data_IF_436772906219
#
_entry.id   IF_436772906219
#
_cell.length_a   1.000
_cell.length_b   1.000
_cell.length_c   1.000
_cell.angle_alpha   90.00
_cell.angle_beta   90.00
_cell.angle_gamma   90.00
#
_symmetry.space_group_name_H-M   'P 1'
#
loop_
_entity.id
_entity.type
_entity.pdbx_description
1 polymer ?
#
# COMPACT_ATOMS: atom_id res chain seq x y z
N UNK A 1 5.04 4.41 -23.79
CA UNK A 1 3.51 4.29 -23.59
C UNK A 1 2.94 5.48 -22.28
N UNK A 2 2.08 5.83 -22.89
CA UNK A 2 1.58 6.99 -21.90
C UNK A 2 0.03 6.52 -21.16
N UNK A 3 0.72 6.23 -19.83
CA UNK A 3 0.27 5.00 -18.66
C UNK A 3 -0.97 6.34 -18.32
N UNK A 4 -0.37 7.33 -17.87
CA UNK A 4 -1.41 8.43 -17.39
C UNK A 4 -2.43 8.63 -17.77
N UNK A 5 -2.66 9.27 -19.72
CA UNK A 5 -3.71 9.26 -20.55
C UNK A 5 -4.18 8.22 -21.11
N UNK A 6 -4.08 7.32 -20.10
CA UNK A 6 -4.55 5.37 -20.81
C UNK A 6 -5.48 5.14 -19.54
N UNK A 7 -4.65 5.85 -18.35
CA UNK A 7 -5.84 5.08 -17.14
C UNK A 7 -7.02 5.95 -16.63
N UNK A 8 -7.71 4.94 -15.94
CA UNK A 8 -9.03 5.98 -15.70
C UNK A 8 -8.73 6.85 -14.48
N UNK A 9 -7.82 6.89 -13.83
CA UNK A 9 -7.53 7.56 -12.21
C UNK A 9 -6.34 8.55 -12.75
N UNK A 10 -5.90 9.00 -14.05
CA UNK A 10 -5.17 9.65 -14.27
C UNK A 10 -3.81 8.87 -13.44
N UNK A 11 -3.65 7.93 -12.89
CA UNK A 11 -2.60 7.57 -12.14
C UNK A 11 -0.98 6.60 -12.62
N UNK A 12 -0.27 7.29 -12.21
CA UNK A 12 1.06 6.48 -12.69
C UNK A 12 1.26 5.02 -11.94
N UNK A 13 0.44 4.67 -10.62
CA UNK A 13 0.59 3.62 -10.27
C UNK A 13 0.84 2.57 -10.50
N UNK A 14 1.38 1.38 -9.97
CA UNK A 14 1.63 -0.20 -10.69
C UNK A 14 0.16 -0.60 -11.32
N UNK A 15 -0.32 -0.47 -10.41
CA UNK A 15 -1.67 -1.37 -11.08
C UNK A 15 -2.18 -0.70 -12.67
N UNK A 16 -1.90 0.88 -12.86
CA UNK A 16 -2.17 1.04 -14.07
C UNK A 16 -0.81 0.75 -15.06
N UNK A 17 0.68 0.85 -14.61
CA UNK A 17 1.12 -0.09 -15.46
C UNK A 17 1.40 -1.17 -15.60
N UNK A 18 0.68 -2.03 -14.87
CA UNK A 18 -0.25 -3.49 -15.49
C UNK A 18 -0.80 -3.23 -16.60
N UNK A 19 -2.25 -3.03 -16.47
CA UNK A 19 -3.36 -2.44 -17.21
C UNK A 19 -3.01 -1.60 -18.65
N UNK A 20 -2.06 -0.43 -18.32
CA UNK A 20 -1.72 0.09 -19.48
C UNK A 20 -0.65 -0.47 -20.44
N UNK A 21 0.12 -0.60 -19.33
CA UNK A 21 1.81 -0.92 -19.70
C UNK A 21 2.05 -2.43 -20.76
N UNK A 22 1.33 -3.19 -19.93
CA UNK A 22 1.58 -4.82 -20.10
C UNK A 22 2.34 -5.05 -18.78
N UNK A 23 2.75 -6.76 -19.11
CA UNK A 23 2.84 -7.32 -17.41
C UNK A 23 4.34 -6.78 -17.44
N UNK A 24 5.34 -6.57 -18.56
CA UNK A 24 6.70 -6.25 -18.03
C UNK A 24 6.70 -5.17 -17.60
N UNK A 25 6.08 -3.87 -17.97
CA UNK A 25 6.07 -2.58 -17.40
C UNK A 25 5.86 -2.07 -16.03
N UNK A 26 4.28 -3.35 -15.76
CA UNK A 26 3.45 -3.59 -14.51
C UNK A 26 5.25 -4.38 -13.29
N UNK A 27 5.81 -5.00 -13.85
CA UNK A 27 6.26 -5.90 -13.19
C UNK A 27 7.55 -4.66 -12.64
N UNK A 28 8.29 -4.32 -13.58
CA UNK A 28 9.36 -3.16 -13.68
C UNK A 28 9.08 -2.03 -12.44
N UNK A 29 7.72 -1.53 -12.76
CA UNK A 29 7.24 -0.56 -11.80
C UNK A 29 7.09 -1.16 -10.16
N UNK A 30 6.65 -2.38 -10.22
CA UNK A 30 6.15 -2.97 -9.37
C UNK A 30 7.52 -3.30 -8.43
N UNK A 31 8.52 -3.67 -8.83
CA UNK A 31 9.90 -3.92 -8.00
C UNK A 31 10.75 -2.41 -7.62
N UNK A 32 10.83 -1.32 -9.01
CA UNK A 32 10.77 -0.40 -8.72
C UNK A 32 10.22 0.29 -7.00
N UNK A 33 8.85 0.37 -6.98
CA UNK A 33 7.92 0.84 -6.21
C UNK A 33 8.04 0.22 -4.50
N UNK A 34 8.57 -1.46 -4.44
CA UNK A 34 9.12 -1.86 -3.44
C UNK A 34 10.49 -1.78 -3.25
N UNK A 35 11.50 -1.53 -4.00
CA UNK A 35 12.71 -1.13 -3.63
C UNK A 35 12.93 0.12 -2.98
N UNK A 36 11.98 1.38 -3.82
CA UNK A 36 11.86 2.57 -3.31
C UNK A 36 11.55 2.61 -1.70
N UNK A 37 10.52 1.82 -0.89
CA UNK A 37 10.06 1.56 0.08
C UNK A 37 11.21 0.81 1.09
N UNK A 38 11.92 -0.52 0.37
CA UNK A 38 12.70 -1.19 1.29
C UNK A 38 14.30 -0.43 1.75
N UNK A 39 14.55 0.01 0.86
CA UNK A 39 16.14 0.24 0.65
C UNK A 39 16.36 1.23 2.01
N UNK A 40 15.61 2.33 1.99
CA UNK A 40 15.62 3.29 2.89
C UNK A 40 15.07 2.79 4.25
N UNK A 41 14.60 1.96 4.84
CA UNK A 41 14.52 1.18 6.34
C UNK A 41 15.17 0.50 6.10
N UNK A 42 15.89 -0.68 5.57
CA UNK A 42 16.32 -1.48 5.46
C UNK A 42 17.77 -0.72 5.93
N UNK A 43 18.25 0.01 5.64
CA UNK A 43 19.33 0.30 5.56
C UNK A 43 19.86 1.64 6.96
N UNK A 44 18.39 2.13 7.33
CA UNK A 44 18.28 2.96 8.31
C UNK A 44 18.07 1.76 9.65
N UNK A 45 17.59 0.48 9.43
CA UNK A 45 17.65 -0.69 10.39
C UNK A 45 19.18 -0.77 10.68
N UNK A 46 19.79 -1.48 9.44
CA UNK A 46 20.86 -2.36 9.18
C UNK A 46 22.16 -1.27 10.18
N UNK A 47 21.80 0.24 10.00
CA UNK A 47 22.85 0.98 10.35
C UNK A 47 22.98 1.42 11.84
N UNK A 48 21.70 1.76 12.22
CA UNK A 48 21.59 2.45 13.27
C UNK A 48 20.91 1.19 14.96
N UNK A 49 20.86 0.15 14.08
CA UNK A 49 20.27 -1.18 14.77
C UNK A 49 19.12 -1.16 15.57
N UNK A 50 18.48 -0.23 15.32
CA UNK A 50 17.49 0.54 16.45
C UNK A 50 16.12 0.59 15.85
N UNK A 51 14.86 0.59 16.65
CA UNK A 51 13.87 0.85 15.98
C UNK A 51 13.10 2.03 16.41
N UNK A 52 13.85 3.28 16.67
CA UNK A 52 13.02 3.98 17.54
C UNK A 52 12.04 4.77 16.82
N UNK A 53 12.24 5.98 17.55
CA UNK A 53 10.84 7.17 16.68
C UNK A 53 11.06 7.52 15.44
N UNK A 54 12.48 7.63 15.15
CA UNK A 54 13.30 7.92 13.70
C UNK A 54 13.12 6.85 12.53
N UNK A 55 13.03 5.68 12.99
CA UNK A 55 12.04 4.62 11.67
C UNK A 55 10.98 5.03 11.10
N UNK A 56 9.70 5.87 12.45
CA UNK A 56 9.07 6.45 11.86
C UNK A 56 8.74 7.43 10.65
N UNK A 57 9.31 7.89 10.76
CA UNK A 57 10.10 9.07 9.95
C UNK A 57 10.94 8.68 8.49
N UNK A 58 11.27 7.21 8.78
CA UNK A 58 12.30 7.03 7.46
C UNK A 58 11.16 5.93 6.73
N UNK A 59 9.94 5.74 7.63
CA UNK A 59 8.64 4.84 7.13
C UNK A 59 8.25 5.40 6.27
N UNK A 60 7.92 6.38 6.70
CA UNK A 60 6.89 7.89 5.68
C UNK A 60 8.11 8.26 4.73
N UNK A 61 8.69 8.57 4.70
CA UNK A 61 9.47 9.32 3.53
C UNK A 61 9.68 8.94 2.11
N UNK A 62 9.38 7.85 1.73
CA UNK A 62 8.98 7.03 0.40
C UNK A 62 7.94 7.21 0.27
N UNK A 63 7.41 7.45 1.14
CA UNK A 63 5.54 6.97 0.80
C UNK A 63 5.13 8.78 0.61
N UNK A 64 5.93 9.64 1.29
CA UNK A 64 5.94 10.85 0.73
C UNK A 64 6.36 11.01 -0.60
N UNK A 65 7.59 10.49 -0.71
CA UNK A 65 8.34 11.16 -2.63
C UNK A 65 7.88 10.38 -3.01
N UNK A 66 6.76 9.19 -3.06
CA UNK A 66 5.91 8.44 -4.23
C UNK A 66 4.26 9.02 -4.69
N UNK A 67 4.22 9.42 -3.60
CA UNK A 67 2.96 10.11 -3.31
C UNK A 67 2.85 11.43 -4.11
N UNK A 68 4.14 12.37 -3.84
CA UNK A 68 3.92 13.71 -4.30
C UNK A 68 5.58 13.92 -4.73
N UNK A 69 5.77 13.35 -5.94
CA UNK A 69 6.91 12.98 -6.97
C UNK A 69 6.99 14.14 -7.21
N UNK A 70 8.26 15.38 -7.05
CA UNK A 70 8.49 16.38 -7.54
C UNK A 70 9.02 16.25 -9.21
N UNK A 71 9.42 15.06 -9.91
CA UNK A 71 9.69 15.05 -11.03
C UNK A 71 8.22 14.50 -11.85
N UNK A 72 6.87 14.73 -11.25
CA UNK A 72 6.04 14.43 -11.90
C UNK A 72 4.87 15.89 -11.62
N UNK A 73 5.57 17.09 -11.10
CA UNK A 73 5.18 18.22 -10.78
C UNK A 73 3.65 18.36 -9.18
N UNK A 74 4.32 16.97 -8.51
CA UNK A 74 3.36 16.85 -7.05
C UNK A 74 2.29 15.69 -7.28
N UNK A 75 2.23 15.34 -8.62
CA UNK A 75 1.89 14.20 -8.84
C UNK A 75 2.67 12.78 -8.97
N UNK A 76 1.50 11.52 -8.17
CA UNK A 76 2.46 10.32 -8.04
C UNK A 76 1.26 9.01 -7.66
N UNK A 77 1.91 7.94 -7.73
CA UNK A 77 1.38 6.85 -6.98
C UNK A 77 0.46 6.92 -5.95
N UNK A 78 -0.40 6.18 -5.27
CA UNK A 78 -1.07 6.14 -4.14
C UNK A 78 -0.38 5.47 -2.93
N UNK A 79 1.17 5.16 -3.47
CA UNK A 79 1.99 4.30 -2.43
C UNK A 79 1.67 2.67 -1.97
N UNK A 80 0.63 2.27 -2.36
CA UNK A 80 0.45 0.76 -1.93
C UNK A 80 1.97 -0.27 -2.12
N UNK A 81 2.26 -0.42 -3.19
CA UNK A 81 3.42 -1.09 -3.23
C UNK A 81 4.84 -0.49 -2.12
N UNK A 82 5.15 0.38 -2.31
CA UNK A 82 5.78 1.40 -1.61
C UNK A 82 5.68 1.05 0.13
N UNK A 83 4.60 0.98 0.56
CA UNK A 83 4.35 0.17 1.47
C UNK A 83 4.55 -0.87 1.74
N UNK A 84 4.70 -1.78 1.57
CA UNK A 84 4.93 -3.42 1.32
C UNK A 84 7.06 -2.89 1.67
N UNK A 85 7.05 -2.11 0.28
CA UNK A 85 8.25 -2.13 0.48
C UNK A 85 9.22 -1.97 2.21
N UNK A 86 8.51 -0.72 2.14
CA UNK A 86 8.76 -0.22 3.71
C UNK A 86 8.95 -1.29 4.44
N UNK A 87 7.55 -1.80 4.89
CA UNK A 87 7.90 -2.75 5.81
C UNK A 87 8.29 -4.12 5.48
N UNK A 88 8.33 -4.69 4.22
CA UNK A 88 9.38 -5.63 4.46
C UNK A 88 11.46 -5.05 4.64
N UNK A 89 11.24 -3.28 4.10
CA UNK A 89 12.22 -3.50 5.13
C UNK A 89 12.85 -3.31 6.63
N UNK A 90 11.58 -3.51 6.87
CA UNK A 90 11.36 -4.17 8.70
C UNK A 90 12.27 -5.21 8.96
N UNK A 91 12.60 -5.85 8.29
CA UNK A 91 13.11 -7.34 8.66
C UNK A 91 14.41 -7.10 9.45
N UNK A 92 14.09 -8.02 10.66
CA UNK A 92 13.17 -9.35 11.07
C UNK A 92 12.12 -9.14 11.79
N UNK A 93 11.28 -8.06 12.35
CA UNK A 93 10.29 -7.47 12.68
C UNK A 93 9.12 -7.88 11.11
N UNK A 94 8.89 -9.60 11.22
CA UNK A 94 8.15 -9.63 9.86
C UNK A 94 6.08 -8.97 10.48
N UNK A 95 6.25 -9.20 11.39
CA UNK A 95 4.90 -8.81 11.98
C UNK A 95 3.60 -7.43 10.92
N UNK A 96 4.55 -6.89 11.10
CA UNK A 96 3.68 -5.55 9.90
C UNK A 96 3.69 -6.00 8.45
N UNK A 97 4.50 -6.49 7.59
CA UNK A 97 4.24 -6.75 6.42
C UNK A 97 3.17 -7.94 6.40
N UNK A 98 3.07 -8.52 7.19
CA UNK A 98 1.91 -9.85 7.73
C UNK A 98 0.88 -9.34 7.85
N UNK A 99 0.56 -8.33 8.46
CA UNK A 99 -0.35 -7.26 9.05
C UNK A 99 -1.03 -7.28 7.51
N UNK A 100 -0.41 -6.48 6.89
CA UNK A 100 -0.69 -5.76 5.84
C UNK A 100 -1.12 -6.80 4.50
N UNK A 101 -0.44 -7.59 4.34
CA UNK A 101 -0.49 -8.84 3.44
C UNK A 101 -1.80 -9.45 3.76
N UNK A 102 -2.17 -9.66 5.33
CA UNK A 102 -3.35 -10.63 5.55
C UNK A 102 -4.55 -9.85 5.39
N UNK A 103 -4.29 -8.49 5.91
CA UNK A 103 -5.73 -8.01 5.33
C UNK A 103 -5.82 -7.47 4.22
N UNK A 104 -4.77 -7.33 3.56
CA UNK A 104 -5.37 -7.14 1.87
C UNK A 104 -5.53 -8.57 1.68
N UNK A 105 -5.21 -9.81 1.58
CA UNK A 105 -5.54 -10.76 1.18
C UNK A 105 -7.22 -10.87 1.09
N UNK A 106 -7.55 -10.93 2.67
CA UNK A 106 -8.80 -11.10 3.13
C UNK A 106 -9.71 -10.47 2.20
N UNK A 107 -9.15 -8.91 2.10
CA UNK A 107 -10.01 -7.82 1.10
C UNK A 107 -10.29 -8.19 -0.22
N UNK A 108 -9.13 -8.73 -0.47
CA UNK A 108 -9.30 -9.15 -1.95
C UNK A 108 -9.94 -10.04 -2.08
N UNK A 109 -9.66 -11.37 -1.49
CA UNK A 109 -10.16 -13.20 -2.07
C UNK A 109 -11.45 -13.18 -1.08
N UNK A 110 -11.64 -13.46 0.43
CA UNK A 110 -12.90 -13.88 1.00
C UNK A 110 -13.52 -12.74 1.23
N UNK A 111 -13.50 -11.57 1.55
CA UNK A 111 -14.49 -10.56 1.52
C UNK A 111 -14.32 -9.58 0.16
N UNK A 112 -14.58 -9.52 -0.49
CA UNK A 112 -14.05 -8.71 -1.47
C UNK A 112 -14.96 -7.62 -1.34
N UNK A 113 -13.76 -5.96 -1.21
CA UNK A 113 -14.34 -4.95 -1.04
C UNK A 113 -14.22 -4.68 -2.30
N UNK A 114 -15.10 -3.43 -3.22
CA UNK A 114 -15.13 -3.13 -4.98
C UNK A 114 -15.77 -1.94 -4.63
N UNK A 115 -15.05 -0.76 -5.16
CA UNK A 115 -13.79 -0.80 -6.01
C UNK A 115 -12.68 -0.39 -4.98
N UNK A 116 -11.39 -0.64 -5.98
CA UNK A 116 -10.42 -0.99 -5.20
C UNK A 116 -9.89 0.76 -4.15
N UNK A 117 -10.96 1.51 -4.18
CA UNK A 117 -10.63 2.96 -3.54
C UNK A 117 -10.86 2.34 -2.19
N UNK A 118 -12.14 1.72 -1.91
CA UNK A 118 -12.64 1.73 -0.71
C UNK A 118 -11.90 0.32 0.25
N UNK A 119 -11.29 -0.23 -0.97
CA UNK A 119 -10.43 -1.74 -0.12
C UNK A 119 -9.32 -1.33 0.35
N UNK A 120 -8.84 -0.05 -0.14
CA UNK A 120 -7.70 0.32 0.47
C UNK A 120 -7.75 1.11 1.41
N UNK A 121 -8.84 1.75 1.35
CA UNK A 121 -9.05 3.01 2.88
C UNK A 121 -9.54 1.98 3.75
N UNK A 122 -9.97 0.84 3.82
CA UNK A 122 -10.32 -0.14 4.70
C UNK A 122 -9.13 -0.56 5.09
N UNK A 123 -9.03 -1.40 4.18
CA UNK A 123 -7.64 -2.07 4.40
C UNK A 123 -6.63 -1.18 5.73
N UNK A 124 -5.88 0.08 5.13
CA UNK A 124 -5.96 0.77 5.79
C UNK A 124 -5.66 1.41 7.24
N UNK A 125 -7.06 1.52 7.32
CA UNK A 125 -7.77 1.76 8.50
C UNK A 125 -7.63 0.37 9.52
N UNK A 126 -8.06 -0.87 8.92
CA UNK A 126 -7.61 -1.99 9.62
C UNK A 126 -6.61 -1.91 10.54
N UNK A 127 -5.22 -1.97 9.20
CA UNK A 127 -3.67 -2.14 9.87
C UNK A 127 -3.68 -1.33 10.73
N UNK A 128 -3.82 -0.18 10.70
CA UNK A 128 -3.87 0.83 12.04
C UNK A 128 -4.45 0.31 13.41
N UNK A 129 -5.32 0.19 13.06
CA UNK A 129 -6.26 -0.58 14.56
C UNK A 129 -5.03 -1.62 14.76
N UNK A 130 -5.06 -2.89 14.26
CA UNK A 130 -4.21 -4.27 14.49
C UNK A 130 -2.94 -3.88 15.12
N UNK A 131 -2.28 -3.00 14.32
CA UNK A 131 -0.56 -2.63 14.35
C UNK A 131 -0.64 -1.61 15.83
N UNK A 132 -1.87 -1.00 16.48
CA UNK A 132 -1.88 -0.60 17.70
C UNK A 132 -1.52 -1.60 18.61
N UNK A 133 -2.21 -2.47 18.73
CA UNK A 133 -2.32 -3.69 19.83
C UNK A 133 -1.08 -4.54 19.41
N UNK A 134 -0.32 -4.71 18.22
CA UNK A 134 0.08 -6.28 17.94
C UNK A 134 1.68 -5.48 17.60
N UNK A 135 1.69 -4.47 17.37
CA UNK A 135 2.97 -4.09 17.16
C UNK A 135 4.13 -3.18 18.11
N UNK A 136 5.12 -4.12 18.12
CA UNK A 136 6.39 -3.12 19.00
C UNK A 136 7.59 -3.19 18.35
N UNK A 137 8.66 -2.39 18.13
CA UNK A 137 8.69 -1.57 19.07
C UNK A 137 7.52 -0.03 18.24
N UNK A 138 7.80 1.14 19.87
CA UNK A 138 7.12 2.12 19.48
C UNK A 138 6.96 2.92 17.41
N UNK A 139 8.57 2.98 17.19
CA UNK A 139 8.60 3.75 16.29
C UNK A 139 8.25 2.99 14.78
N UNK A 140 8.27 1.61 15.08
CA UNK A 140 7.44 0.54 13.86
C UNK A 140 5.69 1.03 13.62
N UNK A 141 5.10 1.10 15.25
CA UNK A 141 3.86 1.10 15.16
C UNK A 141 3.22 2.57 14.50
N UNK A 142 4.15 3.45 14.84
CA UNK A 142 4.09 4.52 14.58
C UNK A 142 4.52 5.23 13.33
N UNK A 143 5.17 4.36 12.65
CA UNK A 143 5.59 4.64 11.22
C UNK A 143 4.57 4.01 10.20
N UNK A 144 3.90 2.36 10.57
CA UNK A 144 2.66 2.39 10.26
C UNK A 144 1.09 3.17 10.34
N UNK A 145 1.38 3.75 11.27
CA UNK A 145 0.09 4.72 11.38
C UNK A 145 -0.11 5.66 10.37
N UNK A 146 1.73 6.44 10.06
CA UNK A 146 1.39 7.53 9.67
C UNK A 146 1.68 7.00 7.76
N UNK A 147 2.21 6.22 7.74
CA UNK A 147 2.14 4.96 6.76
C UNK A 147 0.65 5.13 5.77
N UNK A 148 -0.34 4.76 6.92
CA UNK A 148 -1.66 4.54 6.37
C UNK A 148 -2.72 5.78 6.22
N UNK A 149 -2.18 6.77 7.31
CA UNK A 149 -2.97 8.26 7.21
C UNK A 149 -3.04 9.02 5.45
N UNK A 150 -1.24 9.14 4.96
CA UNK A 150 -0.73 9.49 3.76
C UNK A 150 -1.30 8.36 2.72
N UNK A 151 -2.01 6.92 2.87
CA UNK A 151 -2.17 6.28 1.58
C UNK A 151 -3.74 6.75 1.74
N UNK A 152 -4.54 6.76 2.66
CA UNK A 152 -6.21 7.24 2.79
C UNK A 152 -6.45 8.93 2.22
N UNK A 153 -5.27 9.82 2.91
CA UNK A 153 -5.51 11.00 2.28
C UNK A 153 -5.13 11.05 0.96
N UNK A 154 -4.13 9.87 0.29
CA UNK A 154 -4.05 10.12 -1.11
C UNK A 154 -5.16 9.49 -1.94
N UNK A 155 -5.52 8.62 -1.11
CA UNK A 155 -6.59 7.99 -2.00
C UNK A 155 -8.67 9.04 -1.76
N UNK A 156 -7.97 9.29 -1.24
CA UNK A 156 -9.13 10.91 -0.69
C UNK A 156 -9.18 11.72 -1.58
N UNK A 157 -8.20 12.13 -1.36
CA UNK A 157 -7.12 13.37 -2.76
C UNK A 157 -7.49 12.23 -4.60
N UNK A 158 -8.02 11.43 -4.56
CA UNK A 158 -7.47 10.69 -5.71
C UNK A 158 -8.97 11.40 -6.39
N UNK A 159 -8.84 11.54 -8.05
CA UNK A 159 -10.25 12.00 -8.95
C UNK A 159 -10.34 10.79 -9.58
N UNK A 160 -11.00 9.50 -8.87
CA UNK A 160 -11.44 8.43 -9.34
C UNK A 160 -12.58 8.75 -9.27
N UNK A 161 -13.55 7.56 -9.97
CA UNK A 161 -15.08 8.01 -9.99
C UNK A 161 -15.74 6.80 -8.68
N UNK A 162 -16.19 7.87 -7.80
CA UNK A 162 -16.99 6.99 -7.00
C UNK A 162 -17.94 6.26 -6.61
N UNK A 163 -18.13 4.90 -7.81
CA UNK A 163 -18.69 3.83 -7.81
C UNK A 163 -19.43 3.62 -5.80
N UNK A 164 -20.59 2.89 -6.15
CA UNK A 164 -21.08 2.04 -5.14
C UNK A 164 -20.26 1.54 -4.58
N UNK A 165 -20.21 0.98 -3.56
CA UNK A 165 -19.60 0.27 -2.29
C UNK A 165 -20.00 -1.05 -2.62
N UNK A 166 -19.44 -2.61 -3.02
CA UNK A 166 -20.06 -3.91 -3.00
C UNK A 166 -19.06 -4.76 -1.79
N UNK A 167 -20.10 -5.41 -1.16
CA UNK A 167 -19.04 -6.35 -0.76
C UNK A 167 -19.65 -7.76 -1.04
N UNK A 168 -18.64 -8.23 -1.32
CA UNK A 168 -19.27 -10.09 -2.08
C UNK A 168 -18.15 -11.15 -1.43
N UNK A 169 -18.93 -12.28 -0.61
CA UNK A 169 -18.11 -12.89 -0.17
C UNK A 169 -17.86 -14.07 -0.75
N UNK A 170 -16.73 -14.63 -1.86
CA UNK A 170 -16.85 -15.65 -3.24
C UNK A 170 -17.16 -17.25 -2.40
N UNK A 171 -16.69 -17.15 -1.57
CA UNK A 171 -16.73 -18.93 -0.70
C UNK A 171 -17.97 -19.13 -0.39
N UNK A 172 -18.86 -17.99 -0.05
CA UNK A 172 -20.41 -18.12 0.50
C UNK A 172 -20.94 -18.58 -1.01
N UNK A 173 -20.84 -17.84 -2.76
CA UNK A 173 -21.51 -17.99 -3.86
C UNK A 173 -21.12 -19.21 -4.34
N UNK A 174 -20.12 -19.48 -3.97
CA UNK A 174 -19.60 -21.38 -4.26
C UNK A 174 -20.18 -22.24 -3.54
N UNK A 175 -20.64 -21.76 -2.28
CA UNK A 175 -21.11 -23.10 -1.47
C UNK A 175 -22.37 -23.22 -1.84
N UNK A 176 -23.30 -22.00 -1.81
CA UNK A 176 -24.45 -21.87 -2.69
C UNK A 176 -24.91 -22.75 -4.11
N UNK A 177 -23.91 -22.94 -4.95
CA UNK A 177 -24.16 -23.45 -5.97
C UNK A 177 -24.26 -25.10 -5.80
N UNK A 178 -23.57 -25.46 -4.71
CA UNK A 178 -23.65 -27.02 -4.53
C UNK A 178 -24.95 -27.36 -4.28
N UNK A 179 -25.61 -26.68 -3.79
CA UNK A 179 -27.01 -27.14 -3.31
C UNK A 179 -28.35 -26.40 -4.04
#
# INVERSE_FOLDING_TARGET
KDIIGKSKDKNPGTANAFTCGGFFCGTLTLVGDLFKGFIPVFLYLYLTKNAGPGTALVMAAPILGHNYSVFYHFTGGKGIAVSFGCLLGLLPYAVPVLILAGVYITLSVAVVVSPNYYRSITAYTLVTVIAFFAVEPFGIKTGMGIISALIIIKHLASREERQKIRFSVPLYLFLKRRY
#
